data_IF_079638381391
#
_entry.id   IF_079638381391
#
_cell.length_a   1.000
_cell.length_b   1.000
_cell.length_c   1.000
_cell.angle_alpha   90.00
_cell.angle_beta   90.00
_cell.angle_gamma   90.00
#
_symmetry.space_group_name_H-M   'P 1'
#
loop_
_entity.id
_entity.type
_entity.pdbx_description
1 polymer ?
#
# COMPACT_ATOMS: atom_id res chain seq x y z
N UNK A 1 9.94 18.44 0.93
CA UNK A 1 8.61 17.50 0.84
C UNK A 1 9.15 16.61 0.06
N UNK A 2 8.69 15.33 0.13
CA UNK A 2 8.42 13.91 -1.36
C UNK A 2 7.12 14.08 -1.44
N UNK A 3 7.23 13.81 -2.88
CA UNK A 3 5.52 13.83 -3.80
C UNK A 3 4.45 13.13 -2.45
N UNK A 4 4.87 11.97 -2.18
CA UNK A 4 4.21 11.06 -0.77
C UNK A 4 3.55 12.03 -0.15
N UNK A 5 4.93 12.91 0.73
CA UNK A 5 4.21 13.89 1.93
C UNK A 5 3.12 14.64 2.00
N UNK A 6 3.40 15.30 0.19
CA UNK A 6 2.46 16.54 -0.10
C UNK A 6 1.06 15.68 -0.28
N UNK A 7 1.19 14.16 -0.90
CA UNK A 7 -0.39 14.06 -0.74
C UNK A 7 -0.62 13.68 0.30
N UNK A 8 0.11 13.10 1.34
CA UNK A 8 -0.76 12.46 2.42
C UNK A 8 -1.24 13.66 3.23
N UNK A 9 -0.51 15.32 2.92
CA UNK A 9 -0.98 16.47 3.43
C UNK A 9 -2.03 16.97 2.69
N UNK A 10 -2.34 16.85 1.42
CA UNK A 10 -3.47 16.86 0.69
C UNK A 10 -4.87 16.51 1.02
N UNK A 11 -4.48 15.36 1.24
CA UNK A 11 -5.45 14.10 1.89
C UNK A 11 -6.11 14.66 3.32
N UNK A 12 -5.39 14.95 4.03
CA UNK A 12 -5.50 15.54 5.64
C UNK A 12 -6.39 17.03 5.19
N UNK A 13 -5.29 17.89 4.47
CA UNK A 13 -6.37 19.43 3.95
C UNK A 13 -8.12 18.74 3.50
N UNK A 14 -7.94 18.08 2.83
CA UNK A 14 -9.21 17.25 2.54
C UNK A 14 -10.29 16.65 3.80
N UNK A 15 -9.76 16.56 4.89
CA UNK A 15 -10.61 15.82 6.01
C UNK A 15 -10.42 14.25 5.76
N UNK A 16 -9.19 14.04 4.58
CA UNK A 16 -9.58 12.61 4.56
C UNK A 16 -8.31 11.66 5.40
N UNK A 17 -8.46 10.98 6.26
CA UNK A 17 -7.25 10.47 6.78
C UNK A 17 -6.25 8.92 5.83
N UNK A 18 -5.49 8.63 6.27
CA UNK A 18 -4.48 7.89 5.47
C UNK A 18 -4.61 6.60 6.23
N UNK A 19 -4.78 5.34 5.47
CA UNK A 19 -4.82 3.88 6.00
C UNK A 19 -3.87 3.33 6.14
N UNK A 20 -3.16 3.00 7.69
CA UNK A 20 -1.82 2.39 7.00
C UNK A 20 -1.66 0.57 7.66
N UNK A 21 -1.29 -0.27 7.12
CA UNK A 21 -1.58 -1.79 6.78
C UNK A 21 -0.83 -1.98 7.05
N UNK A 22 -0.89 -3.07 7.94
CA UNK A 22 0.63 -3.83 8.08
C UNK A 22 0.22 -5.65 7.52
N UNK A 23 0.36 -5.73 5.86
CA UNK A 23 -0.06 -6.71 5.80
C UNK A 23 0.66 -7.94 5.40
N UNK A 24 2.13 -7.25 5.38
CA UNK A 24 3.44 -8.65 5.44
C UNK A 24 4.43 -8.30 6.57
N UNK A 25 4.60 -9.29 7.68
CA UNK A 25 5.81 -8.87 8.42
C UNK A 25 6.83 -10.27 7.89
N UNK A 26 8.12 -9.53 8.16
CA UNK A 26 9.05 -10.61 7.76
C UNK A 26 9.96 -10.76 6.52
N UNK A 27 9.46 -10.08 5.17
CA UNK A 27 9.56 -10.55 3.85
C UNK A 27 10.21 -9.76 3.39
N UNK A 28 11.38 -10.37 2.14
CA UNK A 28 12.42 -9.39 2.20
C UNK A 28 11.98 -8.56 0.76
N UNK A 29 12.95 -7.34 0.88
CA UNK A 29 12.86 -6.46 -0.30
C UNK A 29 12.22 -6.48 -1.40
N UNK A 30 12.59 -7.54 -2.20
CA UNK A 30 12.28 -7.98 -3.46
C UNK A 30 11.37 -8.69 -3.32
N UNK A 31 10.51 -9.45 -2.99
CA UNK A 31 9.59 -10.04 -2.47
C UNK A 31 8.10 -9.09 -2.29
N UNK A 32 8.57 -7.93 -1.36
CA UNK A 32 7.82 -6.59 -0.85
C UNK A 32 7.67 -6.33 -2.39
N UNK A 33 8.45 -5.82 -2.79
CA UNK A 33 8.38 -4.85 -4.94
C UNK A 33 7.20 -5.76 -5.70
N UNK A 34 7.09 -6.92 -5.34
CA UNK A 34 6.76 -7.96 -6.43
C UNK A 34 5.40 -8.30 -5.84
N UNK A 35 5.22 -8.20 -4.45
CA UNK A 35 3.90 -8.14 -3.88
C UNK A 35 3.13 -7.00 -4.23
N UNK A 36 4.00 -6.13 -3.91
CA UNK A 36 3.38 -4.59 -4.52
C UNK A 36 2.95 -4.19 -5.87
N UNK A 37 3.84 -4.54 -6.62
CA UNK A 37 3.60 -4.30 -7.99
C UNK A 37 2.06 -5.66 -8.97
N UNK A 38 2.31 -6.59 -7.91
CA UNK A 38 0.74 -7.39 -8.51
C UNK A 38 -0.34 -6.78 -8.01
N UNK A 39 -0.45 -6.52 -6.85
CA UNK A 39 -1.62 -5.54 -6.23
C UNK A 39 -1.98 -4.34 -6.96
N UNK A 40 -1.05 -3.72 -7.47
CA UNK A 40 -1.28 -2.29 -8.47
C UNK A 40 -1.20 -3.42 -9.48
N UNK A 41 -0.81 -4.07 -10.31
CA UNK A 41 -1.69 -4.74 -11.57
C UNK A 41 -3.28 -5.18 -11.35
N UNK A 42 -3.28 -5.73 -10.30
CA UNK A 42 -4.94 -6.06 -9.89
C UNK A 42 -5.46 -5.12 -9.49
N UNK A 43 -5.39 -3.80 -9.01
CA UNK A 43 -6.19 -2.60 -8.68
C UNK A 43 -6.74 -2.29 -10.86
N UNK A 44 -5.18 -2.08 -11.35
CA UNK A 44 -5.23 -1.03 -12.38
C UNK A 44 -4.72 0.33 -12.07
N UNK A 45 -4.90 1.21 -13.03
CA UNK A 45 -4.08 2.58 -12.85
C UNK A 45 -4.98 3.84 -12.41
N UNK A 46 -5.81 3.44 -11.70
CA UNK A 46 -7.01 4.54 -11.27
C UNK A 46 -6.56 5.15 -10.15
N UNK A 47 -5.51 6.40 -10.17
CA UNK A 47 -5.41 6.73 -8.85
C UNK A 47 -4.16 6.59 -7.51
N UNK A 48 -3.64 5.57 -8.02
CA UNK A 48 -2.37 5.49 -7.85
C UNK A 48 -0.66 6.13 -8.04
N UNK A 49 -0.14 6.51 -7.18
CA UNK A 49 0.81 7.46 -6.97
C UNK A 49 2.31 6.61 -7.50
N UNK A 50 2.37 4.99 -7.08
CA UNK A 50 3.54 4.26 -7.44
C UNK A 50 3.50 4.35 -9.20
N UNK A 51 4.46 5.47 -9.47
CA UNK A 51 4.34 5.31 -11.15
C UNK A 51 5.48 4.72 -11.55
N UNK A 52 5.71 3.64 -11.25
CA UNK A 52 7.18 2.35 -11.69
C UNK A 52 6.12 1.17 -11.52
N UNK A 53 4.95 0.85 -12.71
CA UNK A 53 4.45 0.01 -13.50
C UNK A 53 5.67 -1.36 -12.87
N UNK A 54 5.68 -2.46 -11.69
CA UNK A 54 5.69 -3.84 -12.22
C UNK A 54 7.35 -4.39 -12.80
N UNK A 55 8.02 -3.69 -12.51
CA UNK A 55 9.54 -3.64 -12.46
C UNK A 55 9.70 -5.41 -11.76
N UNK A 56 9.23 -6.30 -12.44
CA UNK A 56 9.06 -7.71 -11.68
C UNK A 56 10.96 -8.29 -11.57
N UNK A 57 11.59 -8.73 -10.58
CA UNK A 57 12.85 -9.19 -9.83
C UNK A 57 12.51 -10.43 -11.01
N UNK A 58 13.57 -10.82 -11.21
CA UNK A 58 14.14 -12.42 -12.50
C UNK A 58 12.84 -13.53 -11.27
N UNK A 59 13.02 -13.57 -10.22
CA UNK A 59 11.83 -14.46 -9.56
C UNK A 59 10.44 -14.36 -10.20
N UNK A 60 9.95 -12.79 -10.25
CA UNK A 60 8.63 -12.93 -11.15
C UNK A 60 8.79 -12.43 -12.93
N UNK A 61 9.87 -12.93 -13.24
CA UNK A 61 10.12 -12.84 -14.53
C UNK A 61 9.31 -13.54 -15.35
N UNK A 62 9.15 -14.40 -15.24
CA UNK A 62 8.96 -15.31 -15.87
C UNK A 62 6.87 -15.54 -16.12
N UNK A 63 6.31 -14.98 -15.01
CA UNK A 63 4.75 -14.72 -14.88
C UNK A 63 4.03 -14.09 -16.06
N UNK A 64 2.97 -14.64 -16.05
CA UNK A 64 1.94 -13.95 -17.07
C UNK A 64 1.74 -12.85 -16.39
N UNK A 65 1.14 -11.79 -16.95
CA UNK A 65 0.08 -10.48 -16.80
C UNK A 65 -1.07 -10.98 -15.91
N UNK A 66 -1.61 -12.40 -16.37
CA UNK A 66 -2.94 -13.06 -15.78
C UNK A 66 -2.50 -13.18 -14.32
N UNK A 67 -1.55 -14.27 -14.25
CA UNK A 67 -0.74 -14.69 -12.86
C UNK A 67 -0.67 -13.86 -11.95
N UNK A 68 0.13 -12.33 -12.40
CA UNK A 68 0.62 -11.29 -11.46
C UNK A 68 -0.60 -10.98 -11.13
N UNK A 69 -1.92 -10.96 -11.82
CA UNK A 69 -3.70 -10.05 -11.54
C UNK A 69 -3.92 -10.80 -10.62
N UNK A 70 -3.94 -12.62 -11.03
CA UNK A 70 -4.93 -13.59 -10.02
C UNK A 70 -3.89 -13.30 -8.19
N UNK A 71 -2.65 -13.31 -8.49
CA UNK A 71 -1.89 -12.94 -7.65
C UNK A 71 -2.45 -11.58 -6.61
N UNK A 72 -2.21 -10.53 -7.48
CA UNK A 72 -2.39 -8.93 -6.78
C UNK A 72 -3.81 -9.37 -5.83
N UNK A 73 -4.98 -10.00 -6.57
CA UNK A 73 -6.12 -9.93 -6.12
C UNK A 73 -6.20 -10.64 -4.89
N UNK A 74 -5.72 -12.02 -5.20
CA UNK A 74 -5.80 -12.68 -3.77
C UNK A 74 -4.98 -11.97 -2.86
N UNK A 75 -3.71 -11.16 -2.70
CA UNK A 75 -3.52 -10.20 -1.84
C UNK A 75 -3.99 -9.16 -1.30
N UNK A 76 -4.91 -8.38 -2.12
CA UNK A 76 -6.10 -7.43 -2.29
C UNK A 76 -7.03 -8.16 -1.04
N UNK A 77 -7.46 -9.39 -1.20
CA UNK A 77 -8.31 -10.43 -0.73
C UNK A 77 -8.25 -10.18 0.85
N UNK A 78 -6.68 -10.48 1.02
CA UNK A 78 -6.10 -10.70 2.28
C UNK A 78 -6.43 -9.21 2.88
N UNK A 79 -5.74 -8.28 2.31
CA UNK A 79 -5.49 -6.77 3.05
C UNK A 79 -6.89 -6.22 3.43
N UNK A 80 -8.11 -6.81 2.63
CA UNK A 80 -9.58 -6.49 3.12
C UNK A 80 -10.47 -7.14 4.34
N UNK A 81 -9.62 -8.25 4.27
CA UNK A 81 -9.96 -9.39 5.72
C UNK A 81 -9.51 -8.35 6.65
N UNK A 82 -8.05 -8.52 6.77
CA UNK A 82 -7.11 -7.54 7.51
C UNK A 82 -7.49 -6.45 7.95
N UNK A 83 -8.00 -5.60 6.91
CA UNK A 83 -8.96 -4.22 7.20
C UNK A 83 -10.38 -4.40 8.31
N UNK A 84 -10.78 -5.66 7.83
CA UNK A 84 -11.93 -5.58 8.27
C UNK A 84 -11.81 -5.84 9.82
N UNK A 85 -10.91 -6.88 10.16
CA UNK A 85 -10.36 -7.18 11.78
C UNK A 85 -9.64 -6.06 12.44
N UNK A 86 -8.46 -5.40 11.96
CA UNK A 86 -7.59 -4.48 12.72
C UNK A 86 -8.12 -3.54 13.33
N UNK A 87 -9.10 -3.31 13.12
CA UNK A 87 -10.39 -1.71 13.26
C UNK A 87 -8.81 -0.63 12.65
N UNK A 88 -8.49 -1.16 11.68
CA UNK A 88 -7.78 0.05 10.53
C UNK A 88 -8.47 1.44 10.73
N UNK A 89 -8.20 2.34 11.37
CA UNK A 89 -8.60 3.84 11.61
C UNK A 89 -7.65 4.79 10.76
N UNK A 90 -8.33 6.11 10.10
CA UNK A 90 -7.88 6.80 9.34
C UNK A 90 -6.24 7.36 10.41
N UNK A 91 -5.98 7.77 9.77
CA UNK A 91 -4.69 8.80 10.45
C UNK A 91 -4.87 9.97 9.92
N UNK A 92 -4.76 11.27 10.77
CA UNK A 92 -4.86 12.28 10.56
C UNK A 92 -3.51 13.30 11.29
N UNK A 93 -3.22 14.24 10.90
CA UNK A 93 -2.26 15.22 11.55
C UNK A 93 -2.76 15.19 13.17
N UNK A 94 -3.09 15.47 13.11
CA UNK A 94 -3.70 15.69 14.62
C UNK A 94 -2.96 14.22 16.02
N UNK A 95 -3.09 13.10 15.41
CA UNK A 95 -2.36 11.78 15.58
C UNK A 95 -1.65 11.74 15.71
N UNK A 96 -0.31 12.78 14.53
CA UNK A 96 1.38 12.26 15.21
C UNK A 96 1.28 13.41 15.87
N UNK A 97 0.96 14.81 16.11
CA UNK A 97 0.96 15.65 17.48
C UNK A 97 0.89 15.26 18.46
N UNK A 98 -0.34 14.43 18.85
CA UNK A 98 -0.75 14.01 20.00
C UNK A 98 0.30 12.86 20.38
N UNK A 99 1.58 12.28 19.81
CA UNK A 99 2.36 11.62 20.12
C UNK A 99 3.82 12.24 20.46
N UNK A 100 3.82 13.20 20.26
CA UNK A 100 5.07 14.47 20.65
C UNK A 100 4.92 14.75 21.96
N UNK A 101 3.58 15.08 22.40
CA UNK A 101 3.30 15.42 23.95
C UNK A 101 3.23 14.50 24.61
N UNK A 102 3.60 12.95 24.85
CA UNK A 102 3.83 11.64 25.66
C UNK A 102 4.79 11.28 26.14
N UNK A 103 6.15 12.33 26.05
CA UNK A 103 7.20 11.54 26.55
C UNK A 103 7.42 12.97 27.55
#
# INVERSE_FOLDING_TARGET
>A
RTEKLKRILQLWDRGEGVISMHLFHNIHSAEAFIREGAMIEAIGTSNLTNIVRGTFPEIASNWTRQQITEYGSLLLHKAFVIFLNERCRPIFEADINEMDGRW
#
